data_IF_336299429193
#
_entry.id   IF_336299429193
#
_cell.length_a   1.000
_cell.length_b   1.000
_cell.length_c   1.000
_cell.angle_alpha   90.00
_cell.angle_beta   90.00
_cell.angle_gamma   90.00
#
_symmetry.space_group_name_H-M   'P 1'
#
loop_
_entity.id
_entity.type
_entity.pdbx_description
1 polymer ?
#
# COMPACT_ATOMS: atom_id res chain seq x y z
N UNK A 1 -17.22 -16.09 -7.12
CA UNK A 1 -17.77 -17.87 -5.91
C UNK A 1 -19.54 -17.48 -6.45
N UNK A 2 -19.99 -18.71 -7.10
CA UNK A 2 -21.47 -18.37 -7.23
C UNK A 2 -21.99 -18.85 -6.23
N UNK A 3 -21.74 -18.77 -5.15
CA UNK A 3 -22.49 -19.95 -4.04
C UNK A 3 -24.02 -19.17 -3.68
N UNK A 4 -23.79 -17.77 -3.46
CA UNK A 4 -24.84 -16.39 -3.45
C UNK A 4 -25.49 -16.66 -4.22
N UNK A 5 -25.36 -16.83 -5.67
CA UNK A 5 -26.17 -16.74 -6.91
C UNK A 5 -27.05 -18.18 -6.90
N UNK A 6 -26.42 -19.28 -6.32
CA UNK A 6 -27.08 -21.33 -6.32
C UNK A 6 -28.09 -20.63 -5.30
N UNK A 7 -27.94 -19.77 -4.65
CA UNK A 7 -28.81 -19.80 -3.33
C UNK A 7 -29.96 -18.55 -4.25
N UNK A 8 -29.55 -17.44 -4.64
CA UNK A 8 -30.67 -16.88 -5.52
C UNK A 8 -31.54 -17.55 -6.74
N UNK A 9 -31.08 -18.34 -7.13
CA UNK A 9 -31.61 -19.46 -7.66
C UNK A 9 -32.76 -20.54 -7.59
N UNK A 10 -32.37 -21.20 -6.45
CA UNK A 10 -32.80 -21.45 -5.49
C UNK A 10 -33.88 -21.06 -4.62
N UNK A 11 -34.22 -19.74 -4.43
CA UNK A 11 -35.26 -19.27 -3.45
C UNK A 11 -35.81 -18.07 -4.38
N UNK A 12 -35.66 -18.72 -5.86
CA UNK A 12 -36.33 -17.89 -7.08
C UNK A 12 -36.50 -16.15 -7.26
N UNK A 13 -35.31 -15.91 -6.29
CA UNK A 13 -34.66 -14.23 -6.60
C UNK A 13 -33.92 -14.00 -7.55
N UNK A 14 -34.33 -12.70 -8.29
CA UNK A 14 -33.57 -12.26 -9.70
C UNK A 14 -32.25 -12.20 -9.20
N UNK A 15 -31.44 -13.25 -10.18
CA UNK A 15 -29.97 -13.25 -10.23
C UNK A 15 -29.44 -11.51 -10.45
N UNK A 16 -28.02 -11.93 -8.86
CA UNK A 16 -27.19 -10.98 -9.25
C UNK A 16 -26.06 -10.31 -10.38
N UNK A 17 -25.75 -9.22 -11.13
CA UNK A 17 -25.06 -9.08 -11.99
C UNK A 17 -23.88 -9.81 -11.87
N UNK A 18 -22.92 -10.46 -12.14
CA UNK A 18 -21.87 -11.06 -11.79
C UNK A 18 -20.47 -10.05 -12.62
N UNK A 19 -20.49 -9.22 -11.53
CA UNK A 19 -19.11 -8.15 -12.24
C UNK A 19 -18.12 -8.87 -11.57
N UNK A 20 -17.17 -9.37 -12.66
CA UNK A 20 -15.93 -9.70 -12.78
C UNK A 20 -14.48 -8.73 -12.84
N UNK A 21 -13.35 -8.65 -12.33
CA UNK A 21 -12.20 -8.10 -12.24
C UNK A 21 -11.90 -8.76 -13.84
N UNK A 22 -11.92 -7.81 -14.43
CA UNK A 22 -11.00 -8.21 -16.40
C UNK A 22 -9.86 -8.99 -15.71
N UNK A 23 -8.82 -8.02 -15.04
CA UNK A 23 -7.78 -8.04 -15.01
C UNK A 23 -7.14 -7.77 -13.37
N UNK A 24 -6.12 -7.61 -12.95
CA UNK A 24 -5.38 -7.49 -11.75
C UNK A 24 -3.72 -7.69 -11.27
N UNK A 25 -3.12 -6.93 -11.59
CA UNK A 25 -2.07 -6.66 -10.69
C UNK A 25 -1.58 -6.24 -9.33
N UNK A 26 -0.73 -6.95 -8.96
CA UNK A 26 0.04 -6.45 -7.70
C UNK A 26 0.98 -5.43 -7.81
N UNK A 27 1.03 -4.49 -7.15
CA UNK A 27 2.39 -3.18 -7.00
C UNK A 27 3.74 -3.98 -7.36
N UNK A 28 3.70 -4.83 -6.61
CA UNK A 28 4.82 -5.65 -6.91
C UNK A 28 5.37 -6.39 -8.01
N UNK A 29 3.99 -7.16 -8.59
CA UNK A 29 4.59 -7.68 -9.70
C UNK A 29 4.63 -6.61 -11.06
N UNK A 30 3.42 -5.37 -10.20
CA UNK A 30 3.55 -4.77 -11.97
C UNK A 30 5.12 -3.30 -11.77
N UNK A 31 5.67 -3.28 -11.10
CA UNK A 31 7.20 -2.67 -10.89
C UNK A 31 8.14 -3.54 -11.38
N UNK A 32 7.82 -4.91 -11.28
CA UNK A 32 8.82 -5.85 -11.77
C UNK A 32 9.33 -6.25 -12.63
N UNK A 33 8.05 -5.47 -13.76
CA UNK A 33 8.21 -5.82 -15.09
C UNK A 33 8.77 -4.33 -15.99
N UNK A 34 9.64 -3.53 -14.80
CA UNK A 34 10.22 -2.09 -15.55
C UNK A 34 11.63 -3.15 -15.73
N UNK A 35 12.47 -2.87 -16.65
CA UNK A 35 13.76 -2.73 -16.47
C UNK A 35 14.60 -2.27 -15.53
N UNK A 36 13.86 -1.17 -15.38
CA UNK A 36 14.44 -0.01 -14.52
C UNK A 36 13.70 0.36 -13.40
N UNK A 37 14.11 0.79 -12.03
CA UNK A 37 13.48 0.79 -11.42
C UNK A 37 14.13 2.38 -9.88
N UNK A 38 13.66 2.96 -9.75
CA UNK A 38 13.85 4.29 -8.79
C UNK A 38 13.03 4.77 -8.15
N UNK A 39 12.97 5.50 -6.89
CA UNK A 39 12.22 6.29 -6.15
C UNK A 39 13.02 7.01 -5.50
N UNK A 40 11.92 7.94 -4.94
CA UNK A 40 12.65 9.26 -3.71
C UNK A 40 11.54 9.40 -2.77
N UNK A 41 11.76 9.82 -1.61
CA UNK A 41 10.91 10.03 -0.45
C UNK A 41 11.87 10.52 0.54
N UNK A 42 11.31 11.27 1.50
CA UNK A 42 11.85 11.98 2.82
C UNK A 42 11.92 11.28 3.80
N UNK A 43 11.31 9.82 3.89
CA UNK A 43 11.00 8.92 5.01
C UNK A 43 11.51 7.18 4.68
N UNK A 44 12.29 7.07 3.84
CA UNK A 44 12.16 6.07 2.86
C UNK A 44 13.09 4.95 3.88
N UNK A 45 14.23 5.65 5.06
CA UNK A 45 15.19 5.07 5.69
C UNK A 45 14.37 3.92 6.61
N UNK A 46 13.29 3.82 6.75
CA UNK A 46 12.56 3.23 8.43
C UNK A 46 11.95 1.57 7.36
N UNK A 47 12.05 2.23 6.33
CA UNK A 47 11.19 1.05 5.28
C UNK A 47 12.55 0.20 4.56
N UNK A 48 13.54 0.73 4.67
CA UNK A 48 15.07 0.07 3.61
C UNK A 48 14.97 -1.30 3.15
N UNK A 49 14.94 -2.02 4.31
CA UNK A 49 14.82 -3.68 4.16
C UNK A 49 13.62 -4.23 3.45
N UNK A 50 12.15 -3.65 3.58
CA UNK A 50 10.76 -3.82 2.76
C UNK A 50 11.79 -3.64 1.39
N UNK A 51 12.19 -2.55 1.26
CA UNK A 51 12.60 -2.33 -0.31
C UNK A 51 13.72 -2.91 -1.13
N UNK A 52 14.64 -3.68 0.09
CA UNK A 52 15.53 -4.45 -0.27
C UNK A 52 15.09 -5.90 -0.98
N UNK A 53 14.03 -6.05 0.41
CA UNK A 53 13.64 -7.49 0.26
C UNK A 53 12.29 -7.56 -0.91
N UNK A 54 11.66 -6.80 -1.21
CA UNK A 54 10.50 -6.45 -2.42
C UNK A 54 11.13 -6.25 -3.81
N UNK A 55 11.96 -5.32 -4.10
CA UNK A 55 12.17 -4.66 -5.35
C UNK A 55 13.41 -4.53 -5.70
N UNK A 56 14.45 -5.21 -4.46
CA UNK A 56 15.87 -4.92 -5.13
C UNK A 56 16.17 -3.52 -4.91
N UNK A 57 15.74 -2.44 -4.28
CA UNK A 57 16.31 -1.17 -3.90
C UNK A 57 16.80 -0.83 -3.25
N UNK A 58 18.19 -0.20 -2.88
CA UNK A 58 18.30 0.33 -1.42
C UNK A 58 18.22 1.66 -1.45
N UNK A 59 17.89 2.51 -0.03
CA UNK A 59 17.58 3.80 0.48
C UNK A 59 18.79 4.19 0.73
N UNK A 60 19.26 5.16 -0.14
CA UNK A 60 20.51 5.99 0.39
C UNK A 60 19.54 7.46 0.98
N UNK A 61 20.17 7.76 2.18
CA UNK A 61 20.03 8.57 3.14
C UNK A 61 20.88 10.22 2.04
N UNK A 62 20.13 10.95 1.62
CA UNK A 62 20.76 12.59 1.08
C UNK A 62 20.96 13.52 2.07
N UNK A 63 22.22 14.17 2.31
CA UNK A 63 22.00 14.94 3.47
C UNK A 63 21.10 16.42 2.97
N UNK A 64 20.48 17.18 3.45
CA UNK A 64 19.79 18.39 3.23
C UNK A 64 20.72 19.32 2.64
N UNK A 65 20.44 20.09 2.23
CA UNK A 65 21.17 21.44 1.36
C UNK A 65 21.17 22.19 3.00
N UNK A 66 20.41 22.89 3.59
CA UNK A 66 20.19 22.95 4.95
C UNK A 66 20.39 22.32 6.12
N UNK A 67 20.58 23.11 6.82
CA UNK A 67 19.79 22.25 8.37
C UNK A 67 19.17 22.58 8.88
N UNK A 68 18.59 20.99 9.63
CA UNK A 68 17.16 21.30 10.16
C UNK A 68 17.28 21.69 11.23
N UNK A 69 15.97 23.11 11.41
CA UNK A 69 15.25 23.86 12.63
C UNK A 69 14.27 23.38 12.81
N UNK A 70 13.58 22.39 12.50
CA UNK A 70 12.34 22.14 12.67
C UNK A 70 12.25 21.62 14.37
N UNK A 71 11.86 22.51 15.33
CA UNK A 71 11.02 21.45 16.39
C UNK A 71 10.32 21.09 16.76
N UNK A 72 10.54 19.26 16.77
CA UNK A 72 9.45 18.66 17.32
C UNK A 72 9.05 18.13 18.35
N UNK A 73 7.76 18.50 18.92
CA UNK A 73 7.28 18.58 20.45
C UNK A 73 7.18 17.05 20.13
N UNK A 74 6.80 16.39 21.78
CA UNK A 74 6.22 15.41 22.05
C UNK A 74 5.01 15.16 21.95
N UNK A 75 4.17 13.76 21.50
CA UNK A 75 3.12 13.80 21.55
C UNK A 75 2.33 14.06 23.25
N UNK A 76 1.02 14.64 22.94
CA UNK A 76 0.19 15.33 24.36
C UNK A 76 -0.83 14.23 24.24
N UNK A 77 -1.21 13.22 24.96
CA UNK A 77 -1.62 12.61 25.44
C UNK A 77 -2.92 13.06 26.44
N UNK A 78 -4.55 13.04 26.25
CA UNK A 78 -5.38 13.26 26.42
C UNK A 78 -6.78 12.32 27.03
N UNK A 79 -7.00 11.67 28.15
CA UNK A 79 -7.80 11.06 28.19
C UNK A 79 -8.91 11.89 28.80
N UNK A 80 -9.96 11.67 28.15
CA UNK A 80 -11.59 12.16 28.40
C UNK A 80 -12.04 10.99 29.18
N UNK A 81 -12.45 11.68 30.47
CA UNK A 81 -12.81 10.99 31.12
C UNK A 81 -14.64 11.19 30.58
N UNK A 82 -15.36 10.13 30.86
CA UNK A 82 -16.45 9.57 31.14
C UNK A 82 -17.52 10.40 31.95
#
# INVERSE_FOLDING_TARGET
>A
GGLHQAIEAKELVKLSPETRAMASVTYQSLFRKFKKISGMTGTGKTAEKEFLDTFGMQVIQIPTNRPKQRVDYPDNLYVTLP
#
